data_IF_880988722911
#
_entry.id   IF_880988722911
#
_cell.length_a   1.000
_cell.length_b   1.000
_cell.length_c   1.000
_cell.angle_alpha   90.00
_cell.angle_beta   90.00
_cell.angle_gamma   90.00
#
_symmetry.space_group_name_H-M   'P 1'
#
loop_
_entity.id
_entity.type
_entity.pdbx_description
1 polymer ?
#
# COMPACT_ATOMS: atom_id res chain seq x y z
N UNK A 1 28.47 -15.16 -16.14
CA UNK A 1 27.38 -14.83 -15.36
C UNK A 1 26.52 -14.69 -16.79
N UNK A 2 25.48 -15.85 -16.59
CA UNK A 2 24.77 -15.52 -17.86
C UNK A 2 23.71 -14.54 -18.08
N UNK A 3 23.21 -13.49 -18.81
CA UNK A 3 22.77 -12.61 -18.60
C UNK A 3 21.04 -12.52 -18.13
N UNK A 4 20.52 -14.35 -18.22
CA UNK A 4 19.48 -14.82 -17.83
C UNK A 4 19.26 -14.75 -16.05
N UNK A 5 20.61 -15.51 -15.96
CA UNK A 5 20.55 -15.50 -14.12
C UNK A 5 20.71 -13.89 -13.63
N UNK A 6 21.43 -13.32 -14.21
CA UNK A 6 21.24 -11.68 -13.86
C UNK A 6 19.82 -10.98 -13.33
N UNK A 7 19.07 -11.21 -14.67
CA UNK A 7 18.07 -10.82 -14.69
C UNK A 7 17.17 -11.35 -13.42
N UNK A 8 17.06 -12.48 -13.62
CA UNK A 8 16.10 -13.45 -12.78
C UNK A 8 16.49 -13.03 -11.22
N UNK A 9 17.75 -12.64 -10.89
CA UNK A 9 17.96 -12.39 -9.70
C UNK A 9 17.52 -10.94 -8.99
N UNK A 10 17.64 -10.05 -10.06
CA UNK A 10 16.89 -8.86 -10.16
C UNK A 10 15.58 -8.71 -9.58
N UNK A 11 14.91 -9.41 -10.60
CA UNK A 11 13.47 -9.75 -10.89
C UNK A 11 12.87 -10.14 -9.18
N UNK A 12 13.66 -11.73 -8.80
CA UNK A 12 13.51 -11.98 -7.44
C UNK A 12 13.62 -10.61 -6.29
N UNK A 13 14.68 -10.36 -6.69
CA UNK A 13 15.21 -8.68 -5.64
C UNK A 13 13.88 -7.93 -5.80
N UNK A 14 13.29 -7.45 -7.01
CA UNK A 14 12.06 -6.65 -6.98
C UNK A 14 10.58 -7.36 -6.39
N UNK A 15 10.32 -8.29 -6.94
CA UNK A 15 9.44 -9.09 -5.86
C UNK A 15 9.33 -8.99 -4.70
N UNK A 16 10.92 -9.17 -4.18
CA UNK A 16 11.19 -9.30 -1.91
C UNK A 16 10.55 -7.92 -1.81
N UNK A 17 11.18 -7.11 -2.36
CA UNK A 17 11.22 -5.44 -2.50
C UNK A 17 9.54 -5.55 -2.07
N UNK A 18 8.99 -4.88 -2.88
CA UNK A 18 7.96 -4.96 -3.09
C UNK A 18 6.79 -5.66 -2.24
N UNK A 19 6.61 -7.35 -2.31
CA UNK A 19 6.25 -7.56 -0.79
C UNK A 19 6.62 -7.00 0.39
N UNK A 20 7.48 -6.58 0.80
CA UNK A 20 8.05 -5.64 1.81
C UNK A 20 7.74 -4.41 2.11
N UNK A 21 7.77 -4.13 1.01
CA UNK A 21 6.78 -2.37 0.62
C UNK A 21 5.08 -2.62 0.98
N UNK A 22 4.61 -3.63 0.41
CA UNK A 22 3.30 -3.45 0.61
C UNK A 22 2.76 -4.00 2.06
N UNK A 23 3.74 -4.86 2.78
CA UNK A 23 3.45 -5.65 4.22
C UNK A 23 3.48 -4.23 5.16
N UNK A 24 4.91 -3.50 4.75
CA UNK A 24 4.98 -1.98 5.43
C UNK A 24 4.15 -1.09 5.24
N UNK A 25 3.13 -0.68 4.37
CA UNK A 25 1.88 -0.37 4.46
C UNK A 25 0.64 -0.83 4.82
N UNK A 26 0.73 -2.22 4.89
CA UNK A 26 -0.74 -2.67 5.42
C UNK A 26 -0.35 -2.47 6.84
N UNK A 27 1.04 -2.50 7.86
CA UNK A 27 1.27 -2.27 8.74
C UNK A 27 0.53 -1.08 9.21
N UNK A 28 1.30 -0.09 8.55
CA UNK A 28 0.99 1.51 8.42
C UNK A 28 -0.73 1.64 8.59
N UNK A 29 -1.12 0.97 7.59
CA UNK A 29 -2.61 1.13 7.43
C UNK A 29 -3.91 0.56 8.69
N UNK A 30 -2.39 -0.56 9.45
CA UNK A 30 -3.06 -0.76 10.86
C UNK A 30 -3.06 0.42 12.14
N UNK A 31 -2.04 0.34 11.89
CA UNK A 31 -1.43 1.74 12.68
C UNK A 31 -2.53 2.86 12.96
N UNK A 32 -2.71 3.39 12.05
CA UNK A 32 -3.66 4.83 11.64
C UNK A 32 -4.60 3.73 12.16
N UNK A 33 -5.39 3.11 12.00
CA UNK A 33 -6.85 2.85 11.74
C UNK A 33 -6.94 2.07 14.16
N UNK A 34 -6.05 1.58 14.53
CA UNK A 34 -5.35 1.78 15.93
C UNK A 34 -5.59 3.21 16.30
N UNK A 35 -4.94 4.09 15.95
CA UNK A 35 -5.02 5.84 16.60
C UNK A 35 -6.61 6.39 15.68
N UNK A 36 -7.18 6.25 14.67
CA UNK A 36 -8.63 6.44 15.10
C UNK A 36 -9.61 5.63 15.69
N UNK A 37 -9.35 4.59 16.16
CA UNK A 37 -10.15 3.93 17.08
C UNK A 37 -9.98 4.70 18.66
N UNK A 38 -8.53 4.77 18.77
CA UNK A 38 -8.25 5.84 19.99
C UNK A 38 -8.65 6.73 19.86
N UNK A 39 -8.91 7.66 19.13
CA UNK A 39 -9.01 9.37 19.28
C UNK A 39 -10.48 9.55 18.82
N UNK A 40 -10.89 8.82 17.78
CA UNK A 40 -12.45 8.88 17.11
C UNK A 40 -13.18 7.54 17.15
N UNK A 41 -13.62 7.41 18.82
CA UNK A 41 -14.05 5.77 18.06
C UNK A 41 -15.61 5.84 17.95
N UNK A 42 -16.17 7.06 17.89
CA UNK A 42 -17.51 6.88 17.34
C UNK A 42 -17.45 6.92 16.00
N UNK A 43 -16.76 7.41 14.71
CA UNK A 43 -16.12 7.52 13.58
C UNK A 43 -15.66 6.13 12.91
N UNK A 44 -14.90 5.53 14.18
CA UNK A 44 -14.83 4.22 14.12
C UNK A 44 -15.50 2.87 14.14
N UNK A 45 -16.65 2.87 14.98
CA UNK A 45 -17.85 2.05 15.17
C UNK A 45 -18.05 2.67 13.98
N UNK A 46 -18.54 3.46 13.27
CA UNK A 46 -19.42 3.63 11.53
C UNK A 46 -18.59 3.55 10.36
N UNK A 47 -17.27 3.59 10.72
CA UNK A 47 -16.70 2.55 9.51
C UNK A 47 -17.08 0.93 9.42
N UNK A 48 -17.02 0.63 10.83
CA UNK A 48 -17.03 -0.67 11.25
C UNK A 48 -16.07 -1.21 11.01
N UNK A 49 -15.54 -1.44 13.05
CA UNK A 49 -14.62 -2.39 13.33
C UNK A 49 -14.18 -3.36 12.81
N UNK A 50 -12.77 -3.13 12.36
CA UNK A 50 -12.38 -5.13 11.70
C UNK A 50 -11.45 -5.66 13.40
N UNK A 51 -12.07 -6.93 13.16
CA UNK A 51 -11.60 -7.96 14.40
C UNK A 51 -9.99 -7.95 13.95
N UNK A 52 -9.27 -8.36 14.90
CA UNK A 52 -7.82 -8.55 14.35
C UNK A 52 -7.52 -9.74 13.85
N UNK A 53 -6.74 -9.73 12.59
CA UNK A 53 -7.13 -10.90 11.71
C UNK A 53 -7.74 -10.39 10.01
N UNK A 54 -8.87 -9.78 9.80
CA UNK A 54 -9.38 -9.90 8.83
C UNK A 54 -10.58 -8.23 8.73
N UNK A 55 -9.86 -7.56 7.87
CA UNK A 55 -10.67 -6.57 7.26
C UNK A 55 -12.20 -7.56 6.31
N UNK A 56 -13.32 -8.18 6.84
CA UNK A 56 -14.10 -7.71 5.88
C UNK A 56 -14.43 -7.48 4.35
N UNK A 57 -14.45 -8.28 3.54
CA UNK A 57 -14.32 -7.29 2.21
C UNK A 57 -15.55 -6.32 2.22
N UNK A 58 -16.39 -5.62 2.56
CA UNK A 58 -17.48 -4.92 2.50
C UNK A 58 -16.78 -3.84 4.09
N UNK A 59 -16.26 -4.38 4.84
CA UNK A 59 -15.26 -3.34 5.89
C UNK A 59 -13.94 -2.74 5.47
N UNK A 60 -13.56 -3.94 4.25
CA UNK A 60 -12.39 -2.98 4.05
C UNK A 60 -12.67 -1.76 2.66
N UNK A 61 -13.97 -2.14 2.14
CA UNK A 61 -14.32 -0.91 1.19
C UNK A 61 -14.62 0.08 1.94
N UNK A 62 -15.05 0.16 2.96
CA UNK A 62 -15.39 1.46 3.92
C UNK A 62 -14.25 2.44 4.14
N UNK A 63 -13.34 1.55 4.93
CA UNK A 63 -12.09 2.46 5.58
C UNK A 63 -11.18 2.90 4.37
N UNK A 64 -11.13 1.96 2.77
CA UNK A 64 -10.37 2.43 1.78
C UNK A 64 -11.53 3.57 1.28
N UNK A 65 -12.63 3.50 1.60
CA UNK A 65 -13.34 5.04 1.07
C UNK A 65 -12.91 6.13 1.84
N UNK A 66 -13.12 5.80 2.99
CA UNK A 66 -12.73 6.75 4.23
C UNK A 66 -11.57 7.36 3.64
N UNK A 67 -10.70 6.79 3.55
CA UNK A 67 -9.19 7.42 3.43
C UNK A 67 -9.12 8.13 1.74
N UNK A 68 -9.83 7.18 1.11
CA UNK A 68 -9.69 7.76 -0.74
C UNK A 68 -10.19 8.88 -0.81
N UNK A 69 -11.50 9.01 -0.10
CA UNK A 69 -12.34 10.12 -0.01
C UNK A 69 -11.64 11.44 0.92
N UNK A 70 -10.30 10.87 1.46
CA UNK A 70 -10.43 12.15 2.49
C UNK A 70 -11.58 12.65 3.60
N UNK A 71 -12.27 11.93 4.12
CA UNK A 71 -13.28 11.72 4.86
C UNK A 71 -12.67 12.10 6.58
N UNK A 72 -11.42 11.57 6.57
CA UNK A 72 -10.59 11.63 7.83
C UNK A 72 -10.30 13.65 8.33
N UNK A 73 -10.87 14.82 6.51
CA UNK A 73 -10.38 15.84 6.91
C UNK A 73 -11.38 16.15 7.74
N UNK A 74 -12.37 15.85 7.40
CA UNK A 74 -13.98 16.20 8.57
C UNK A 74 -13.27 16.01 10.04
N UNK A 75 -12.58 15.21 10.60
CA UNK A 75 -12.42 15.10 11.95
C UNK A 75 -12.03 15.95 12.96
N UNK A 76 -11.29 17.00 12.11
CA UNK A 76 -10.48 18.00 12.91
C UNK A 76 -9.57 18.03 13.74
N UNK A 77 -8.62 16.20 13.26
CA UNK A 77 -7.58 16.12 14.30
C UNK A 77 -6.41 16.08 12.91
N UNK A 78 -5.86 17.38 13.23
CA UNK A 78 -4.48 17.79 12.22
C UNK A 78 -3.71 16.81 12.22
N UNK A 79 -3.11 16.13 13.42
CA UNK A 79 -2.14 15.00 13.32
C UNK A 79 -2.79 13.86 12.72
N UNK A 80 -3.69 13.31 12.96
CA UNK A 80 -4.80 12.30 12.23
C UNK A 80 -4.78 12.50 10.62
N UNK A 81 -4.95 13.82 10.49
CA UNK A 81 -5.66 13.98 8.93
C UNK A 81 -3.78 13.90 8.43
N UNK A 82 -3.00 14.54 8.95
CA UNK A 82 -1.37 14.48 8.03
C UNK A 82 -0.97 13.30 8.07
N UNK A 83 -1.44 12.48 9.16
CA UNK A 83 -0.98 11.17 8.93
C UNK A 83 -1.20 9.92 7.95
N UNK A 84 -2.44 10.38 8.09
CA UNK A 84 -3.64 9.77 6.71
C UNK A 84 -3.16 10.28 5.28
N UNK A 85 -3.29 11.22 5.26
CA UNK A 85 -2.27 12.26 3.92
C UNK A 85 -1.11 11.55 3.47
N UNK A 86 -0.50 11.53 4.02
CA UNK A 86 1.29 10.75 4.10
C UNK A 86 0.82 9.53 3.80
N UNK A 87 0.16 8.32 4.75
CA UNK A 87 -0.51 7.05 4.30
C UNK A 87 -0.67 6.71 2.40
N UNK A 88 -1.73 7.69 2.47
CA UNK A 88 -2.50 8.14 1.04
C UNK A 88 -1.38 8.25 -0.19
N UNK A 89 -0.30 9.21 0.44
CA UNK A 89 0.74 9.56 -0.85
C UNK A 89 1.44 8.67 -1.16
N UNK A 90 1.97 7.63 -0.02
CA UNK A 90 3.04 6.70 0.15
C UNK A 90 2.67 5.79 -0.41
N UNK A 91 1.14 5.00 -0.45
CA UNK A 91 0.45 4.09 -1.12
C UNK A 91 0.73 4.18 -2.51
N UNK A 92 0.15 5.64 -2.66
CA UNK A 92 0.27 5.73 -4.34
C UNK A 92 1.48 5.69 -5.35
N UNK A 93 2.76 6.54 -4.23
CA UNK A 93 4.24 6.31 -4.31
C UNK A 93 4.26 4.56 -4.86
N UNK A 94 4.04 4.26 -3.86
CA UNK A 94 4.69 2.22 -4.12
C UNK A 94 3.99 1.70 -5.25
N UNK A 95 2.45 1.99 -5.28
CA UNK A 95 1.97 1.50 -6.24
C UNK A 95 2.84 2.05 -7.78
N UNK A 96 3.02 3.07 -8.24
CA UNK A 96 3.28 3.96 -9.23
C UNK A 96 5.08 3.49 -9.09
N UNK A 97 5.22 3.18 -8.00
CA UNK A 97 7.09 3.05 -8.08
C UNK A 97 7.20 1.01 -8.78
N UNK A 98 6.07 0.52 -8.33
CA UNK A 98 6.11 -0.90 -9.08
C UNK A 98 5.56 -1.12 -10.33
N UNK A 99 4.42 -0.49 -11.16
CA UNK A 99 4.19 -0.74 -11.87
C UNK A 99 5.38 0.07 -13.20
N UNK A 100 6.15 1.47 -12.73
CA UNK A 100 7.02 1.08 -13.24
C UNK A 100 8.63 0.28 -13.36
N UNK A 101 8.67 0.19 -12.61
CA UNK A 101 9.95 -0.32 -12.00
C UNK A 101 9.42 -2.77 -12.77
N UNK A 102 8.36 -2.76 -12.49
CA UNK A 102 7.88 -3.92 -13.23
C UNK A 102 7.31 -3.80 -14.83
N UNK A 103 7.38 -2.96 -14.97
CA UNK A 103 7.42 -2.20 -16.85
C UNK A 103 9.01 -2.57 -17.54
N UNK A 104 9.67 -1.48 -16.75
CA UNK A 104 10.97 -1.70 -16.68
C UNK A 104 11.62 -3.24 -16.88
N UNK A 105 11.68 -4.79 -16.47
CA UNK A 105 11.81 -4.99 -15.97
C UNK A 105 11.29 -6.32 -17.22
N UNK A 106 9.75 -6.02 -17.60
CA UNK A 106 9.50 -6.20 -18.72
C UNK A 106 10.21 -6.07 -19.99
N UNK A 107 10.42 -4.98 -20.51
CA UNK A 107 10.95 -4.30 -21.32
C UNK A 107 12.00 -5.20 -21.21
N UNK A 108 13.03 -5.31 -20.48
CA UNK A 108 14.68 -6.19 -20.13
C UNK A 108 14.43 -7.26 -20.98
N UNK A 109 13.26 -8.14 -20.19
CA UNK A 109 13.02 -9.67 -20.50
C UNK A 109 12.53 -9.43 -22.15
N UNK A 110 11.62 -8.77 -22.58
CA UNK A 110 11.26 -9.09 -24.04
C UNK A 110 12.93 -8.94 -25.05
N UNK A 111 13.66 -7.83 -24.38
CA UNK A 111 14.60 -7.18 -25.04
C UNK A 111 15.74 -8.37 -25.49
N UNK A 112 16.28 -9.31 -23.76
CA UNK A 112 17.02 -10.80 -24.29
C UNK A 112 16.19 -11.54 -24.89
N UNK A 113 15.13 -11.66 -25.17
CA UNK A 113 13.99 -12.70 -25.47
C UNK A 113 14.58 -12.76 -27.04
N UNK A 114 14.69 -11.51 -27.62
CA UNK A 114 14.60 -10.75 -29.30
C UNK A 114 15.41 -10.36 -29.70
N UNK A 115 16.49 -9.71 -28.84
CA UNK A 115 17.74 -9.99 -29.31
C UNK A 115 19.04 -9.91 -28.88
N UNK A 116 18.66 -11.08 -27.93
CA UNK A 116 20.12 -11.69 -27.06
C UNK A 116 20.40 -13.10 -27.93
#
# INVERSE_FOLDING_TARGET
MEPEKVLAVVAMIWLIASFLAMARSIRRGRELADMLAARHPQTWETLGRPRPGYFESARRTRFSRFVGHREFEQLGDEILAAQFEAYRKNEARIVLSAILSGSVLALLVLALRYFG
#
